data_IF_163049406705
#
_entry.id   IF_163049406705
#
_cell.length_a   1.000
_cell.length_b   1.000
_cell.length_c   1.000
_cell.angle_alpha   90.00
_cell.angle_beta   90.00
_cell.angle_gamma   90.00
#
_symmetry.space_group_name_H-M   'P 1'
#
loop_
_entity.id
_entity.type
_entity.pdbx_description
1 polymer ?
#
# COMPACT_ATOMS: atom_id res chain seq x y z
N UNK A 1 5.38 3.39 0.38
CA UNK A 1 6.11 2.76 1.76
C UNK A 1 5.57 2.33 2.26
N UNK A 2 5.40 0.93 2.69
CA UNK A 2 4.14 0.19 2.76
C UNK A 2 4.81 -0.18 4.07
N UNK A 3 3.70 -0.45 5.11
CA UNK A 3 3.39 -0.77 6.69
C UNK A 3 4.62 -2.08 6.97
N UNK A 4 5.02 -1.94 7.52
CA UNK A 4 5.57 -3.71 8.41
C UNK A 4 4.64 -4.13 9.42
N UNK A 5 3.55 -5.03 8.80
CA UNK A 5 2.58 -5.46 9.70
C UNK A 5 2.82 -6.55 9.82
N UNK A 6 2.75 -7.46 11.23
CA UNK A 6 2.70 -8.79 11.09
C UNK A 6 1.53 -9.65 10.73
N UNK A 7 0.54 -8.95 10.90
CA UNK A 7 -1.11 -9.03 10.63
C UNK A 7 -1.23 -9.37 8.99
N UNK A 8 -1.46 -10.43 8.35
CA UNK A 8 -1.92 -10.95 7.37
C UNK A 8 -2.70 -10.54 6.92
N UNK A 9 -3.01 -9.72 5.73
CA UNK A 9 -4.79 -9.05 5.10
C UNK A 9 -4.78 -10.08 3.90
N UNK A 10 -5.75 -10.93 4.12
CA UNK A 10 -6.29 -11.72 2.82
C UNK A 10 -7.14 -10.55 2.26
N UNK A 11 -6.81 -10.28 1.27
CA UNK A 11 -7.62 -9.41 0.39
C UNK A 11 -7.05 -8.23 0.08
N UNK A 12 -6.02 -8.09 -1.21
CA UNK A 12 -5.46 -7.04 -1.81
C UNK A 12 -5.85 -7.26 -3.39
N UNK A 13 -6.99 -6.98 -3.80
CA UNK A 13 -7.44 -7.47 -4.93
C UNK A 13 -7.35 -6.46 -5.90
N UNK A 14 -6.28 -6.27 -7.22
CA UNK A 14 -6.35 -5.44 -7.80
C UNK A 14 -7.17 -6.60 -8.74
N UNK A 15 -7.74 -5.01 -9.86
CA UNK A 15 -9.20 -5.74 -10.91
C UNK A 15 -9.57 -7.14 -11.24
N UNK A 16 -8.07 -7.93 -11.90
CA UNK A 16 -7.83 -9.24 -12.02
C UNK A 16 -7.21 -10.34 -10.85
N UNK A 17 -7.60 -11.42 -10.92
CA UNK A 17 -7.17 -12.40 -10.11
C UNK A 17 -6.13 -12.91 -9.93
N UNK A 18 -5.50 -12.20 -9.63
CA UNK A 18 -3.64 -11.64 -9.18
C UNK A 18 -3.87 -11.21 -7.35
N UNK A 19 -4.74 -11.08 -7.09
CA UNK A 19 -4.88 -10.84 -6.10
C UNK A 19 -4.57 -11.44 -4.58
N UNK A 20 -4.64 -12.78 -4.85
CA UNK A 20 -4.09 -14.27 -3.74
C UNK A 20 -2.68 -14.18 -4.28
N UNK A 21 -1.86 -13.92 -5.56
CA UNK A 21 -0.98 -13.52 -6.03
C UNK A 21 -0.26 -12.70 -5.13
N UNK A 22 -0.21 -11.53 -4.59
CA UNK A 22 0.72 -10.93 -4.67
C UNK A 22 1.50 -10.93 -3.18
N UNK A 23 1.16 -11.08 -2.26
CA UNK A 23 1.50 -12.17 -0.79
C UNK A 23 2.53 -12.98 -1.00
N UNK A 24 2.30 -13.77 -2.31
CA UNK A 24 3.25 -14.87 -3.01
C UNK A 24 4.00 -14.34 -3.84
N UNK A 25 4.34 -13.12 -5.12
CA UNK A 25 5.10 -12.27 -5.64
C UNK A 25 5.97 -11.67 -4.49
N UNK A 26 5.88 -10.53 -3.70
CA UNK A 26 6.76 -10.26 -2.80
C UNK A 26 7.49 -11.37 -1.96
N UNK A 27 6.81 -12.20 -2.04
CA UNK A 27 8.01 -13.55 -1.50
C UNK A 27 8.80 -13.96 -2.65
N UNK A 28 8.60 -14.22 -4.03
CA UNK A 28 9.54 -14.44 -4.85
C UNK A 28 10.34 -13.27 -5.32
N UNK A 29 10.01 -12.20 -5.54
CA UNK A 29 11.09 -11.15 -5.63
C UNK A 29 12.13 -10.84 -4.66
N UNK A 30 11.32 -11.02 -3.11
CA UNK A 30 12.47 -10.47 -2.45
C UNK A 30 13.39 -11.26 -1.82
N UNK A 31 13.28 -12.83 -3.01
CA UNK A 31 14.27 -13.49 -3.16
C UNK A 31 15.59 -13.86 -4.06
N UNK A 32 15.19 -12.37 -4.36
CA UNK A 32 16.41 -11.77 -5.58
C UNK A 32 17.28 -10.95 -4.89
N UNK A 33 18.84 -10.86 -4.88
CA UNK A 33 19.36 -10.68 -4.22
C UNK A 33 20.10 -9.30 -5.19
N UNK A 34 19.47 -7.98 -5.15
CA UNK A 34 19.55 -7.04 -5.31
C UNK A 34 20.60 -6.16 -3.65
N UNK A 35 21.81 -6.89 -3.92
CA UNK A 35 22.60 -6.67 -2.74
C UNK A 35 23.32 -5.65 -2.57
N UNK A 36 23.29 -4.48 -2.69
CA UNK A 36 23.96 -3.38 -2.22
C UNK A 36 24.48 -3.40 -0.75
N UNK A 37 25.65 -4.07 -0.54
CA UNK A 37 25.97 -3.74 0.70
C UNK A 37 25.57 -5.57 1.65
N UNK A 38 25.47 -6.22 0.90
CA UNK A 38 25.39 -7.87 1.99
C UNK A 38 24.14 -7.63 2.36
N UNK A 39 23.51 -6.66 2.54
CA UNK A 39 21.76 -6.23 3.24
C UNK A 39 20.75 -6.89 2.25
N UNK A 40 19.96 -7.69 2.80
CA UNK A 40 18.59 -7.82 2.25
C UNK A 40 17.33 -6.64 1.97
N UNK A 41 17.18 -6.90 0.96
CA UNK A 41 16.13 -5.63 0.49
C UNK A 41 14.80 -5.51 2.06
N UNK A 42 14.70 -4.39 2.21
CA UNK A 42 13.87 -4.00 3.15
C UNK A 42 12.47 -4.47 2.74
N UNK A 43 11.48 -5.18 3.37
CA UNK A 43 10.44 -6.07 3.01
C UNK A 43 9.21 -5.02 3.55
N UNK A 44 8.30 -4.57 2.45
CA UNK A 44 7.39 -4.54 2.74
C UNK A 44 6.31 -5.07 1.78
N UNK A 45 4.94 -4.92 3.08
CA UNK A 45 4.08 -5.59 2.84
C UNK A 45 2.68 -4.19 2.69
N UNK A 46 2.19 -4.81 1.32
CA UNK A 46 0.65 -4.19 0.77
C UNK A 46 -0.23 -4.03 1.91
N UNK A 47 -1.10 -2.66 1.84
CA UNK A 47 -1.78 -2.64 3.08
C UNK A 47 -3.07 -1.56 2.70
N UNK A 48 -3.90 -1.59 3.65
CA UNK A 48 -5.18 -0.63 3.38
C UNK A 48 -4.37 0.74 3.35
N UNK A 49 -3.12 1.14 3.60
CA UNK A 49 -2.96 2.30 3.60
C UNK A 49 -1.69 2.39 4.41
N UNK A 50 -1.45 3.69 4.34
CA UNK A 50 -0.03 3.95 5.25
C UNK A 50 -0.61 5.06 6.45
N UNK A 51 0.04 4.49 7.61
CA UNK A 51 -0.16 4.85 9.45
C UNK A 51 1.29 5.22 10.01
N UNK A 52 0.93 5.85 10.91
CA UNK A 52 2.15 6.66 12.04
C UNK A 52 2.46 7.57 11.86
N UNK A 53 3.02 8.17 12.83
CA UNK A 53 3.31 10.18 12.13
C UNK A 53 4.48 10.01 11.05
N UNK A 54 5.66 9.67 10.94
CA UNK A 54 6.48 9.67 10.09
C UNK A 54 6.08 9.47 8.77
N UNK A 55 5.77 7.97 8.43
CA UNK A 55 5.33 7.66 7.01
C UNK A 55 4.79 8.85 5.87
N UNK A 56 3.90 9.29 6.80
CA UNK A 56 2.95 10.16 5.67
C UNK A 56 3.00 11.40 5.73
N UNK A 57 4.19 11.96 6.51
CA UNK A 57 4.23 13.59 6.76
C UNK A 57 5.91 13.45 6.18
N UNK A 58 7.13 12.41 6.29
CA UNK A 58 8.02 12.78 5.76
C UNK A 58 8.08 12.81 4.25
N UNK A 59 7.17 12.36 3.26
CA UNK A 59 7.45 12.67 1.98
C UNK A 59 6.86 13.91 1.58
N UNK A 60 5.91 14.36 2.29
CA UNK A 60 5.61 15.75 1.92
C UNK A 60 6.63 16.77 2.24
N UNK A 61 7.22 16.82 3.57
CA UNK A 61 8.12 17.83 3.77
C UNK A 61 8.98 17.79 2.82
N UNK A 62 9.33 16.61 2.30
CA UNK A 62 10.74 16.46 1.12
C UNK A 62 10.51 16.63 0.05
N UNK A 63 8.70 16.71 -0.14
CA UNK A 63 8.49 17.01 -1.91
C UNK A 63 8.65 18.97 -1.11
N UNK A 64 8.02 19.15 -0.51
CA UNK A 64 8.02 20.96 -0.15
C UNK A 64 9.46 21.29 -0.07
N UNK A 65 10.38 20.80 0.58
CA UNK A 65 11.75 21.35 0.19
C UNK A 65 12.24 20.82 -1.28
N UNK A 66 12.16 20.30 -1.55
CA UNK A 66 12.50 19.48 -3.01
C UNK A 66 12.06 21.14 -4.02
N UNK A 67 10.65 21.13 -3.96
CA UNK A 67 9.98 22.48 -4.63
C UNK A 67 10.29 23.97 -4.26
N UNK A 68 11.12 24.25 -2.69
CA UNK A 68 12.02 25.16 -3.02
C UNK A 68 13.03 25.29 -3.05
N UNK A 69 13.94 24.06 -3.60
CA UNK A 69 14.68 23.81 -4.68
C UNK A 69 14.98 24.25 -6.16
N UNK A 70 13.45 24.07 -6.85
CA UNK A 70 12.98 23.93 -8.37
C UNK A 70 13.11 22.47 -8.45
N UNK A 71 12.49 21.90 -7.69
CA UNK A 71 12.27 20.47 -7.97
C UNK A 71 10.91 19.66 -7.49
N UNK A 72 10.48 19.13 -8.33
CA UNK A 72 9.06 18.48 -8.48
C UNK A 72 9.27 17.08 -8.33
N UNK A 73 9.16 16.29 -7.02
CA UNK A 73 9.68 14.84 -7.20
C UNK A 73 8.30 13.85 -8.01
N UNK A 74 8.10 13.76 -8.85
CA UNK A 74 7.32 12.37 -9.94
C UNK A 74 7.13 11.45 -8.75
N UNK A 75 8.56 10.72 -8.08
CA UNK A 75 8.15 9.37 -7.89
C UNK A 75 7.80 9.69 -6.25
N UNK A 76 8.12 10.92 -5.44
CA UNK A 76 7.24 11.27 -4.22
C UNK A 76 5.90 11.13 -4.52
N UNK A 77 5.61 12.41 -5.21
CA UNK A 77 4.36 12.61 -5.24
C UNK A 77 3.30 11.37 -6.01
N UNK A 78 4.20 10.63 -7.26
CA UNK A 78 3.15 9.35 -7.29
C UNK A 78 2.99 8.21 -6.40
N UNK A 79 4.23 8.23 -5.54
CA UNK A 79 4.13 7.01 -4.72
C UNK A 79 3.21 7.60 -3.13
N UNK A 80 2.73 9.07 -3.01
CA UNK A 80 1.52 9.27 -2.02
C UNK A 80 0.30 8.69 -2.84
N UNK A 81 0.22 9.36 -4.10
CA UNK A 81 -1.09 9.45 -4.65
C UNK A 81 -1.90 8.02 -4.39
N UNK A 82 -0.90 7.05 -4.59
CA UNK A 82 -1.04 5.45 -4.58
C UNK A 82 -1.47 5.19 -2.84
N UNK A 83 -0.76 5.55 -2.17
CA UNK A 83 -0.71 5.06 -0.73
C UNK A 83 -1.99 6.02 0.18
N UNK A 84 -2.76 7.33 -0.32
CA UNK A 84 -3.54 7.87 -0.15
C UNK A 84 -4.82 7.33 -0.57
N UNK A 85 -4.63 6.49 -1.74
CA UNK A 85 -5.85 5.54 -2.19
C UNK A 85 -6.53 4.45 -1.75
N UNK A 86 -5.16 3.89 -1.14
CA UNK A 86 -5.49 2.76 -0.76
C UNK A 86 -6.77 2.58 0.17
N UNK A 87 -7.09 3.30 0.97
CA UNK A 87 -8.21 3.52 1.91
C UNK A 87 -9.51 2.96 1.47
N UNK A 88 -9.88 4.44 0.32
CA UNK A 88 -11.08 4.16 -0.63
C UNK A 88 -10.99 2.81 -1.39
N UNK A 89 -10.07 2.36 -2.10
CA UNK A 89 -9.68 1.05 -2.82
C UNK A 89 -10.35 0.05 -1.64
N UNK A 90 -9.98 -0.45 -0.15
CA UNK A 90 -9.86 -1.26 0.49
C UNK A 90 -11.65 -1.36 0.79
N UNK A 91 -12.35 0.32 0.81
CA UNK A 91 -13.28 0.41 1.71
C UNK A 91 -14.57 0.00 -0.16
N UNK A 92 -13.88 0.42 -0.91
CA UNK A 92 -15.12 0.10 -2.30
C UNK A 92 -15.15 -1.85 -2.33
N UNK A 93 -13.76 -2.09 -2.32
CA UNK A 93 -13.80 -3.82 -1.85
C UNK A 93 -14.60 -4.76 -1.05
N UNK A 94 -14.45 -3.83 -0.13
CA UNK A 94 -15.60 -4.13 1.53
C UNK A 94 -17.49 -3.76 1.12
N UNK A 95 -17.24 -3.23 0.08
CA UNK A 95 -18.91 -2.99 -0.16
C UNK A 95 -19.54 -3.83 -1.30
N UNK A 96 -18.28 -4.02 -2.32
CA UNK A 96 -18.76 -5.37 -3.07
C UNK A 96 -18.76 -6.41 -2.99
N UNK A 97 -18.08 -6.92 -1.76
CA UNK A 97 -17.83 -8.57 -1.14
C UNK A 97 -19.17 -8.23 -0.14
N UNK A 98 -19.37 -7.01 0.67
CA UNK A 98 -21.18 -7.40 1.10
C UNK A 98 -21.88 -7.31 0.57
N UNK A 99 -22.17 -6.80 -1.39
CA UNK A 99 -23.57 -7.00 -1.90
C UNK A 99 -23.13 -8.43 -2.69
N UNK A 100 -21.82 -8.86 -2.74
CA UNK A 100 -22.43 -10.12 -3.40
C UNK A 100 -22.27 -11.48 -2.24
N UNK A 101 -22.11 -11.03 -1.06
CA UNK A 101 -23.10 -11.60 -0.07
C UNK A 101 -24.81 -11.31 0.09
N UNK A 102 -24.90 -10.81 -0.29
CA UNK A 102 -26.72 -9.56 0.15
C UNK A 102 -26.66 -9.62 1.77
N UNK A 103 -25.77 -8.59 1.78
CA UNK A 103 -25.57 -8.16 3.19
C UNK A 103 -25.88 -6.42 2.93
N UNK A 104 -26.55 -5.60 3.78
CA UNK A 104 -26.74 -4.36 4.08
C UNK A 104 -25.36 -3.59 3.86
N UNK A 105 -24.82 -3.07 3.33
CA UNK A 105 -23.83 -1.95 3.61
C UNK A 105 -24.29 -0.81 4.71
N UNK A 106 -25.96 -0.42 5.32
CA UNK A 106 -26.31 -0.07 6.20
C UNK A 106 -26.13 -0.43 7.57
N UNK A 107 -25.84 -0.21 8.85
CA UNK A 107 -25.70 -1.26 9.78
C UNK A 107 -25.73 -3.22 9.35
N UNK A 108 -24.08 -2.64 9.17
CA UNK A 108 -23.40 -4.37 8.41
C UNK A 108 -23.14 -4.86 10.05
N UNK A 109 -23.08 -5.93 10.62
CA UNK A 109 -22.99 -6.49 11.47
C UNK A 109 -21.51 -7.23 11.45
N UNK A 110 -20.29 -6.46 11.51
CA UNK A 110 -18.59 -6.61 10.88
C UNK A 110 -18.34 -6.36 12.14
#
# INVERSE_FOLDING_TARGET
>A
MFIRTNTTMKGITLKDDIGSRLYLLTKVTDKHPLTVHDKPMIQYYPGAGVGEHCLPVDPYYLEKKAEELGYHSKVITAGRAVNDYMPLHVFELLVDALNECERAVKNPNV
#
